data_IF_344492614884
#
_entry.id   IF_344492614884
#
_cell.length_a   1.000
_cell.length_b   1.000
_cell.length_c   1.000
_cell.angle_alpha   90.00
_cell.angle_beta   90.00
_cell.angle_gamma   90.00
#
_symmetry.space_group_name_H-M   'P 1'
#
loop_
_entity.id
_entity.type
_entity.pdbx_description
1 polymer ?
#
# COMPACT_ATOMS: atom_id res chain seq x y z
N UNK A 1 -6.40 -17.20 -14.99
CA UNK A 1 -5.85 -16.50 -13.66
C UNK A 1 -5.91 -15.64 -13.34
N UNK A 2 -6.68 -15.88 -12.03
CA UNK A 2 -6.11 -14.62 -11.34
C UNK A 2 -5.26 -13.62 -10.78
N UNK A 3 -5.50 -12.18 -10.92
CA UNK A 3 -4.08 -11.19 -10.33
C UNK A 3 -3.92 -11.78 -9.08
N UNK A 4 -2.46 -11.67 -8.30
CA UNK A 4 -2.21 -11.91 -7.20
C UNK A 4 -2.01 -10.49 -6.30
N UNK A 5 -2.42 -9.32 -7.10
CA UNK A 5 -2.44 -8.35 -6.44
C UNK A 5 -3.83 -7.30 -6.50
N UNK A 6 -3.63 -6.79 -5.77
CA UNK A 6 -4.57 -5.39 -5.67
C UNK A 6 -4.19 -4.14 -5.49
N UNK A 7 -4.63 -3.53 -6.73
CA UNK A 7 -3.91 -2.06 -6.48
C UNK A 7 -4.50 -1.09 -5.85
N UNK A 8 -4.02 -0.46 -5.11
CA UNK A 8 -4.58 0.98 -4.63
C UNK A 8 -3.63 2.23 -5.56
N UNK A 9 -4.42 3.16 -5.56
CA UNK A 9 -4.38 4.46 -6.65
C UNK A 9 -4.64 5.70 -5.77
N UNK A 10 -4.51 6.85 -6.38
CA UNK A 10 -4.73 7.91 -5.81
C UNK A 10 -6.44 8.19 -6.75
N UNK A 11 -5.95 7.93 -7.88
CA UNK A 11 -7.85 7.67 -8.53
C UNK A 11 -8.48 6.69 -8.25
N UNK A 12 -8.33 5.28 -7.44
CA UNK A 12 -8.82 4.00 -7.04
C UNK A 12 -8.54 3.60 -6.15
N UNK A 13 -8.56 4.90 -4.91
CA UNK A 13 -8.22 4.32 -3.57
C UNK A 13 -9.29 3.55 -2.94
N UNK A 14 -8.53 1.71 -3.00
CA UNK A 14 -9.84 0.72 -2.07
C UNK A 14 -9.87 0.75 -1.17
N UNK A 15 -10.97 0.15 -0.29
CA UNK A 15 -10.77 0.68 1.15
C UNK A 15 -10.60 -0.94 1.56
N UNK A 16 -10.89 -1.60 0.58
CA UNK A 16 -10.79 -3.56 1.32
C UNK A 16 -10.29 -3.99 0.08
N UNK A 17 -9.50 -5.21 0.22
CA UNK A 17 -9.05 -6.06 -0.39
C UNK A 17 -9.20 -7.21 -0.06
N UNK A 18 -9.50 -8.20 -1.20
CA UNK A 18 -9.99 -9.71 -0.69
C UNK A 18 -8.80 -10.51 0.12
N UNK A 19 -8.96 -11.32 1.10
CA UNK A 19 -8.18 -12.33 1.60
C UNK A 19 -7.43 -13.08 0.50
N UNK A 20 -5.83 -13.14 0.95
CA UNK A 20 -4.88 -13.43 -0.10
C UNK A 20 -4.28 -12.63 -1.13
N UNK A 21 -4.34 -11.41 -1.12
CA UNK A 21 -4.29 -10.49 -2.02
C UNK A 21 -2.54 -9.87 -1.57
N UNK A 22 -2.12 -9.62 -2.38
CA UNK A 22 -0.88 -8.67 -2.04
C UNK A 22 -1.43 -6.82 -2.54
N UNK A 23 -1.22 -6.45 -1.75
CA UNK A 23 -1.57 -4.75 -1.89
C UNK A 23 -0.74 -4.06 -2.56
N UNK A 24 -0.31 -3.69 -3.86
CA UNK A 24 0.20 -3.16 -4.42
C UNK A 24 -0.19 -1.27 -4.61
N UNK A 25 0.79 -1.21 -4.11
CA UNK A 25 0.51 0.72 -4.11
C UNK A 25 1.10 1.13 -5.62
N UNK A 26 0.37 1.92 -6.12
CA UNK A 26 0.74 2.30 -6.93
C UNK A 26 0.67 4.07 -7.51
N UNK A 27 2.18 4.65 -7.53
CA UNK A 27 2.28 6.32 -7.16
C UNK A 27 2.63 6.74 -8.43
N UNK A 28 2.44 8.07 -9.04
CA UNK A 28 2.82 8.90 -9.68
C UNK A 28 4.58 9.47 -9.19
N UNK A 29 4.91 9.53 -8.22
CA UNK A 29 6.52 9.57 -7.90
C UNK A 29 6.96 9.15 -7.03
N UNK A 30 8.22 9.02 -6.98
CA UNK A 30 8.88 7.75 -6.11
C UNK A 30 8.87 8.17 -4.72
N UNK A 31 8.27 7.28 -3.53
CA UNK A 31 7.93 7.85 -2.14
C UNK A 31 8.51 6.48 -1.59
N UNK A 32 8.62 6.52 -0.21
CA UNK A 32 8.99 5.55 0.65
C UNK A 32 7.33 5.36 1.39
N UNK A 33 7.07 4.16 1.45
CA UNK A 33 5.58 3.76 1.94
C UNK A 33 5.81 3.34 3.30
N UNK A 34 5.26 4.12 4.25
CA UNK A 34 5.45 3.81 5.82
C UNK A 34 4.25 3.06 6.02
N UNK A 35 4.09 2.14 6.74
CA UNK A 35 2.94 1.23 7.12
C UNK A 35 2.91 0.70 7.62
N UNK A 36 2.03 0.38 8.31
CA UNK A 36 1.58 -1.14 9.91
C UNK A 36 0.31 -1.94 9.12
N UNK A 37 0.15 -3.30 9.74
CA UNK A 37 -0.65 -4.34 9.50
C UNK A 37 -1.20 -4.28 10.90
N UNK A 38 -0.68 -3.48 12.25
CA UNK A 38 -0.66 -3.72 13.87
C UNK A 38 -1.23 -2.52 13.96
N UNK A 39 -1.90 -1.17 13.86
CA UNK A 39 -2.52 -0.13 14.08
C UNK A 39 -1.46 1.12 14.47
N UNK A 40 -0.23 0.75 13.89
CA UNK A 40 1.03 1.81 13.90
C UNK A 40 1.94 1.55 15.20
N UNK A 41 1.71 -0.17 15.78
CA UNK A 41 2.30 -0.37 16.76
C UNK A 41 3.95 -1.07 16.93
N UNK A 42 3.57 -1.61 15.62
CA UNK A 42 4.79 -1.84 14.74
C UNK A 42 4.93 -1.38 12.63
N UNK A 43 6.31 -0.91 12.91
CA UNK A 43 5.91 0.12 11.76
C UNK A 43 6.79 -0.68 10.47
N UNK A 44 6.57 -0.77 9.38
CA UNK A 44 7.76 -1.02 8.43
C UNK A 44 7.54 0.09 7.27
N UNK A 45 9.46 0.19 6.48
CA UNK A 45 9.20 0.79 5.00
C UNK A 45 9.00 0.09 4.26
N UNK A 46 8.68 0.85 2.77
CA UNK A 46 8.93 -0.31 1.41
C UNK A 46 9.14 1.17 0.62
N UNK A 47 10.81 1.07 -0.12
CA UNK A 47 10.42 2.13 -1.19
C UNK A 47 9.79 1.36 -2.56
N UNK A 48 9.41 2.37 -2.88
CA UNK A 48 8.74 2.53 -4.34
C UNK A 48 9.73 1.76 -5.53
N UNK A 49 9.40 1.38 -6.57
CA UNK A 49 10.33 0.82 -7.45
C UNK A 49 9.67 1.46 -8.99
N UNK A 50 10.59 1.76 -9.63
CA UNK A 50 9.93 2.52 -11.17
C UNK A 50 9.66 1.47 -11.79
N UNK A 51 8.60 1.44 -12.86
CA UNK A 51 8.09 0.58 -13.55
C UNK A 51 8.44 0.98 -15.03
N UNK A 52 9.14 2.03 -15.23
CA UNK A 52 10.04 2.50 -16.64
C UNK A 52 8.85 3.17 -17.21
N UNK A 53 7.84 3.64 -16.69
CA UNK A 53 6.27 4.59 -17.68
C UNK A 53 5.82 5.48 -16.76
N UNK A 54 6.67 5.77 -15.47
CA UNK A 54 5.79 7.10 -15.02
C UNK A 54 5.31 6.44 -13.28
N UNK A 55 5.24 4.98 -13.33
CA UNK A 55 4.68 4.54 -12.02
C UNK A 55 5.60 3.90 -10.99
N UNK A 56 5.44 4.48 -9.81
CA UNK A 56 6.04 4.22 -9.25
C UNK A 56 5.55 2.60 -8.15
N UNK A 57 5.75 1.44 -7.66
CA UNK A 57 4.86 0.60 -6.83
C UNK A 57 5.97 0.28 -5.84
N UNK A 58 5.10 -0.21 -4.88
CA UNK A 58 5.46 -1.21 -3.52
C UNK A 58 4.46 -1.68 -3.17
N UNK A 59 5.08 -3.12 -3.31
CA UNK A 59 4.19 -4.45 -2.74
C UNK A 59 4.47 -4.27 -1.51
N UNK A 60 2.97 -4.53 -1.04
CA UNK A 60 2.89 -4.85 0.92
C UNK A 60 2.53 -6.39 1.16
N UNK A 61 3.24 -6.88 2.00
CA UNK A 61 2.86 -8.65 2.20
C UNK A 61 1.85 -8.87 2.83
N UNK A 62 0.46 -8.40 2.19
CA UNK A 62 -0.63 -8.44 2.86
C UNK A 62 -1.34 -9.79 2.88
N UNK A 63 -1.08 -10.93 2.08
CA UNK A 63 -1.50 -12.23 1.30
C UNK A 63 -1.61 -13.09 2.44
N UNK A 64 -0.87 -13.05 3.67
CA UNK A 64 -1.03 -13.68 4.55
C UNK A 64 -2.08 -12.91 5.56
N UNK A 65 -2.81 -12.30 5.69
CA UNK A 65 -3.38 -11.39 6.60
C UNK A 65 -4.98 -11.88 6.25
N UNK A 66 -5.29 -11.91 7.88
CA UNK A 66 -6.61 -12.57 7.49
C UNK A 66 -7.72 -11.25 7.69
N UNK A 67 -8.69 -12.01 7.06
CA UNK A 67 -10.21 -11.03 7.15
C UNK A 67 -10.27 -10.57 8.46
N UNK A 68 -10.60 -9.22 8.14
CA UNK A 68 -11.21 -8.26 9.87
C UNK A 68 -9.51 -7.21 10.28
N UNK A 69 -8.66 -8.10 9.79
CA UNK A 69 -7.34 -7.02 9.41
C UNK A 69 -7.12 -5.80 8.84
N UNK A 70 -6.38 -4.93 9.37
CA UNK A 70 -6.51 -3.52 8.79
C UNK A 70 -4.70 -3.16 8.11
N UNK A 71 -4.88 -2.55 6.86
CA UNK A 71 -3.55 -1.92 6.96
C UNK A 71 -3.82 -0.46 6.64
N UNK A 72 -2.87 0.33 7.28
CA UNK A 72 -2.61 1.78 7.41
C UNK A 72 -1.32 2.02 6.36
N UNK A 73 -1.12 3.24 5.89
CA UNK A 73 0.12 3.66 5.51
C UNK A 73 -0.22 5.38 4.86
N UNK A 74 0.86 5.72 5.06
CA UNK A 74 1.63 7.44 4.45
C UNK A 74 2.63 7.35 3.11
N UNK A 75 2.97 7.99 3.21
CA UNK A 75 3.84 8.66 2.25
C UNK A 75 4.63 9.24 2.67
N UNK A 76 6.39 9.28 2.70
CA UNK A 76 7.10 10.23 2.19
C UNK A 76 7.98 10.27 1.35
N UNK A 77 7.21 11.81 0.67
CA UNK A 77 7.68 11.98 -0.89
C UNK A 77 8.92 12.21 -1.19
N UNK A 78 10.11 11.20 -2.05
CA UNK A 78 11.06 11.57 -2.23
C UNK A 78 11.71 12.80 -2.36
N UNK A 79 11.45 12.84 -4.03
CA UNK A 79 11.46 14.25 -4.36
C UNK A 79 11.02 15.72 -3.73
N UNK A 80 9.90 15.80 -2.80
CA UNK A 80 9.30 17.22 -2.47
C UNK A 80 10.18 16.91 -0.79
N UNK A 81 10.39 15.91 -0.46
CA UNK A 81 11.05 15.64 0.89
C UNK A 81 10.27 15.55 2.15
N UNK A 82 9.14 15.44 2.07
CA UNK A 82 7.88 15.78 2.97
C UNK A 82 6.93 14.39 3.03
N UNK A 83 6.57 14.53 4.30
CA UNK A 83 5.64 13.16 4.24
C UNK A 83 3.85 14.32 3.96
N UNK A 84 2.85 12.90 3.50
CA UNK A 84 1.89 13.27 2.57
C UNK A 84 0.84 13.60 4.05
N UNK A 85 1.00 13.77 5.27
CA UNK A 85 0.50 14.24 6.09
C UNK A 85 -0.75 13.62 6.61
N UNK A 86 -1.37 12.27 5.95
CA UNK A 86 -2.73 11.76 6.01
C UNK A 86 -2.39 10.64 5.58
N UNK A 87 -3.34 9.25 6.69
CA UNK A 87 -2.97 8.02 6.47
C UNK A 87 -4.14 7.30 5.98
N UNK A 88 -3.59 6.46 5.02
CA UNK A 88 -4.81 5.83 4.11
C UNK A 88 -4.71 4.32 4.82
N UNK A 89 -6.18 3.48 4.97
CA UNK A 89 -6.86 2.61 5.57
C UNK A 89 -6.73 1.38 4.55
N UNK A 90 -6.67 0.32 4.31
CA UNK A 90 -7.02 -0.76 3.68
C UNK A 90 -7.89 -1.91 4.15
N UNK A 91 -8.78 -2.59 4.44
CA UNK A 91 -8.77 -3.62 5.38
C UNK A 91 -9.32 -4.91 4.62
N UNK A 92 -8.55 -6.24 5.20
CA UNK A 92 -8.96 -6.86 4.22
C UNK A 92 -10.11 -7.90 4.61
N UNK A 93 -10.85 -8.01 3.47
CA UNK A 93 -12.17 -8.78 3.08
C UNK A 93 -11.94 -9.81 3.25
N UNK A 94 -13.50 -11.12 3.39
CA UNK A 94 -13.82 -12.29 3.40
C UNK A 94 -13.14 -12.56 1.78
N UNK A 95 -12.38 -13.63 1.26
CA UNK A 95 -11.98 -14.02 0.26
C UNK A 95 -13.31 -14.99 -0.81
#
# INVERSE_FOLDING_TARGET
>A
RQAEFHEWRYNNKCRTIPAGKTLRIALLSPALVHWSDEEWRTTHDANTSSTGVGIHIADLPTSNLKAGRAVVFTFYWIENRQWEGADFTVTISSA
#
